data_IF_664934118899
#
_entry.id   IF_664934118899
#
_cell.length_a   1.000
_cell.length_b   1.000
_cell.length_c   1.000
_cell.angle_alpha   90.00
_cell.angle_beta   90.00
_cell.angle_gamma   90.00
#
_symmetry.space_group_name_H-M   'P 1'
#
loop_
_entity.id
_entity.type
_entity.pdbx_description
1 polymer ?
#
# COMPACT_ATOMS: atom_id res chain seq x y z
N UNK A 1 -7.10 54.17 13.18
CA UNK A 1 -7.17 52.82 13.46
C UNK A 1 -7.34 52.96 15.26
N UNK A 2 -7.94 52.24 15.95
CA UNK A 2 -8.00 52.46 17.38
C UNK A 2 -6.99 51.13 17.95
N UNK A 3 -5.98 50.94 18.33
CA UNK A 3 -5.41 49.85 18.91
C UNK A 3 -5.52 50.05 20.36
N UNK A 4 -6.50 48.58 20.87
CA UNK A 4 -6.92 48.49 22.05
C UNK A 4 -5.90 47.97 22.40
N UNK A 5 -4.74 48.49 23.48
CA UNK A 5 -3.89 48.41 24.37
C UNK A 5 -3.98 47.25 25.45
N UNK A 6 -3.97 46.28 25.48
CA UNK A 6 -4.43 45.25 26.62
C UNK A 6 -2.78 45.96 27.67
N UNK A 7 -3.35 46.52 28.75
CA UNK A 7 -2.05 47.03 29.69
C UNK A 7 -1.34 45.73 30.99
N UNK A 8 -0.49 45.60 30.54
CA UNK A 8 0.16 44.76 31.66
C UNK A 8 0.73 45.86 33.01
N UNK A 9 0.61 45.69 33.75
CA UNK A 9 0.83 47.00 34.95
C UNK A 9 1.73 47.13 35.82
N UNK A 10 2.90 47.00 34.54
CA UNK A 10 4.76 46.59 35.55
C UNK A 10 5.44 47.62 35.08
N UNK A 11 5.81 48.35 35.82
CA UNK A 11 7.31 49.25 35.00
C UNK A 11 8.58 48.60 36.02
N UNK A 12 9.06 48.89 34.58
CA UNK A 12 10.84 47.87 35.18
C UNK A 12 11.91 48.93 34.90
N UNK A 13 12.87 49.12 35.69
CA UNK A 13 14.03 50.44 36.17
C UNK A 13 15.03 49.86 36.61
N UNK A 14 16.08 50.34 36.49
CA UNK A 14 17.55 49.68 36.99
C UNK A 14 18.19 50.63 37.65
N UNK A 15 18.52 50.73 38.85
CA UNK A 15 19.25 51.72 39.67
C UNK A 15 20.76 50.71 40.82
N UNK A 16 21.29 51.65 40.94
CA UNK A 16 22.56 50.60 41.45
C UNK A 16 22.75 49.52 40.94
N UNK A 17 22.86 48.91 40.37
CA UNK A 17 23.18 47.55 39.25
C UNK A 17 22.05 46.10 40.20
N UNK A 18 20.93 47.30 40.71
CA UNK A 18 19.29 46.25 41.00
C UNK A 18 18.61 46.55 40.23
N UNK A 19 17.66 45.38 39.66
CA UNK A 19 16.71 45.49 39.15
C UNK A 19 15.23 45.24 39.57
N UNK A 20 14.20 46.64 39.34
CA UNK A 20 12.78 46.92 40.40
C UNK A 20 12.04 47.01 39.46
N UNK A 21 11.07 46.42 40.05
CA UNK A 21 9.72 46.33 39.04
C UNK A 21 8.50 46.86 40.39
N UNK A 22 7.75 47.84 39.45
CA UNK A 22 6.78 48.85 40.48
C UNK A 22 5.27 47.88 39.38
N UNK A 23 4.54 47.41 40.44
CA UNK A 23 3.55 46.60 40.17
C UNK A 23 1.95 47.64 40.84
N UNK A 24 1.53 48.42 39.54
CA UNK A 24 -0.09 49.09 40.18
C UNK A 24 -0.95 48.20 40.36
N UNK A 25 -1.81 48.44 41.80
CA UNK A 25 -2.58 46.97 42.15
C UNK A 25 -3.67 47.35 42.37
N UNK A 26 -4.13 48.78 41.62
CA UNK A 26 -5.91 48.59 41.04
C UNK A 26 -6.07 50.22 40.40
N UNK A 27 -5.83 50.35 39.44
CA UNK A 27 -6.39 51.48 38.52
C UNK A 27 -7.13 51.33 37.46
N UNK A 28 -8.71 51.82 37.58
CA UNK A 28 -9.56 51.64 36.90
C UNK A 28 -9.24 53.26 35.77
N UNK A 29 -9.61 52.28 34.53
CA UNK A 29 -9.21 52.91 33.32
C UNK A 29 -8.55 54.34 33.05
N UNK A 30 -9.58 55.37 33.92
CA UNK A 30 -9.27 56.51 33.80
C UNK A 30 -8.17 57.20 34.71
N UNK A 31 -7.94 56.72 36.12
CA UNK A 31 -6.88 57.16 36.80
C UNK A 31 -5.45 56.60 36.27
N UNK A 32 -5.21 55.93 35.72
CA UNK A 32 -4.03 54.82 35.14
C UNK A 32 -3.33 55.97 34.65
N UNK A 33 -4.10 56.33 33.44
CA UNK A 33 -3.74 57.43 32.24
C UNK A 33 -3.04 58.37 32.68
N UNK A 34 -4.03 59.75 33.98
CA UNK A 34 -3.63 60.51 34.15
C UNK A 34 -2.45 59.95 35.02
N UNK A 35 -2.24 58.99 35.67
CA UNK A 35 -1.09 58.75 36.67
C UNK A 35 -0.07 58.73 35.56
N UNK A 36 0.17 57.67 34.49
CA UNK A 36 1.19 57.94 33.27
C UNK A 36 1.62 58.99 32.57
N UNK A 37 0.64 60.13 32.54
CA UNK A 37 0.91 61.50 31.84
C UNK A 37 2.08 62.10 33.13
N UNK A 38 1.26 62.22 34.43
CA UNK A 38 2.04 62.76 34.94
C UNK A 38 3.30 62.69 35.51
N UNK A 39 3.32 61.09 35.52
CA UNK A 39 4.68 60.04 35.76
C UNK A 39 5.92 60.58 34.73
N UNK A 40 5.39 60.16 32.86
CA UNK A 40 6.04 61.29 31.86
C UNK A 40 6.47 62.39 32.28
N UNK A 41 5.96 63.25 32.48
CA UNK A 41 6.13 64.37 32.67
C UNK A 41 7.20 65.44 33.77
N UNK A 42 7.37 64.53 34.65
CA UNK A 42 8.13 64.60 35.81
C UNK A 42 9.36 63.63 36.04
N UNK A 43 9.69 63.16 35.05
CA UNK A 43 11.17 62.49 34.92
C UNK A 43 11.31 62.92 33.45
N UNK A 44 12.72 63.63 33.41
CA UNK A 44 13.82 63.77 32.19
C UNK A 44 14.53 63.13 31.90
N UNK A 45 14.42 61.73 30.53
CA UNK A 45 15.48 61.07 30.57
C UNK A 45 16.44 61.98 29.76
N UNK A 46 18.07 61.85 30.26
CA UNK A 46 19.20 62.52 29.62
C UNK A 46 20.05 60.94 29.12
N UNK A 47 20.07 61.33 27.53
CA UNK A 47 21.07 60.35 27.12
C UNK A 47 22.52 60.73 27.36
N UNK A 48 22.97 59.67 28.26
CA UNK A 48 24.71 59.96 28.22
C UNK A 48 25.13 59.51 26.89
N UNK A 49 26.51 59.91 26.18
CA UNK A 49 27.02 59.89 25.26
C UNK A 49 28.29 58.87 26.23
N UNK A 50 28.96 58.13 25.10
CA UNK A 50 29.94 56.99 25.47
C UNK A 50 31.04 58.19 26.21
N UNK A 51 31.91 57.35 27.45
CA UNK A 51 32.75 57.64 28.14
C UNK A 51 33.78 57.27 27.53
N UNK A 52 35.34 58.12 27.18
CA UNK A 52 36.39 58.04 26.41
C UNK A 52 37.80 57.23 27.87
N UNK A 53 37.83 56.01 27.26
CA UNK A 53 39.35 56.16 28.69
C UNK A 53 40.59 56.76 28.96
N UNK A 54 40.33 56.68 29.95
CA UNK A 54 42.20 57.41 30.45
C UNK A 54 42.89 56.45 30.39
N UNK A 55 44.02 56.39 30.31
CA UNK A 55 45.39 56.01 30.08
C UNK A 55 45.76 55.18 31.51
N UNK A 56 46.10 53.94 31.14
CA UNK A 56 46.54 53.28 32.20
C UNK A 56 48.18 52.96 32.30
N UNK A 57 48.65 53.46 33.44
CA UNK A 57 50.43 53.12 33.70
C UNK A 57 50.77 51.55 33.93
N UNK A 58 51.65 51.14 33.31
CA UNK A 58 51.94 49.39 33.49
C UNK A 58 52.23 49.42 34.95
N UNK A 59 51.50 48.06 34.74
CA UNK A 59 52.08 46.85 35.59
C UNK A 59 52.14 45.57 34.46
N UNK A 60 53.24 45.55 33.96
CA UNK A 60 53.09 44.04 33.82
C UNK A 60 53.15 43.04 34.89
N UNK A 61 52.25 42.01 34.47
CA UNK A 61 51.99 40.52 34.83
C UNK A 61 51.51 39.65 33.42
N UNK A 62 52.62 38.84 33.13
CA UNK A 62 52.04 38.06 32.51
C UNK A 62 51.06 36.96 32.60
N UNK A 63 50.10 37.10 32.09
CA UNK A 63 48.64 36.12 32.49
C UNK A 63 48.74 34.89 31.32
N UNK A 64 48.84 34.04 30.92
CA UNK A 64 48.71 33.02 29.96
C UNK A 64 47.67 33.21 29.12
N UNK A 65 47.72 33.91 27.68
CA UNK A 65 46.19 33.93 27.16
C UNK A 65 46.01 32.27 26.71
N UNK A 66 44.85 31.48 26.83
CA UNK A 66 44.48 30.39 26.29
C UNK A 66 43.32 30.89 25.75
N UNK A 67 43.32 31.54 24.05
CA UNK A 67 42.44 31.08 23.21
C UNK A 67 42.07 30.15 23.48
N UNK A 68 41.19 28.96 23.67
CA UNK A 68 40.28 28.33 23.77
C UNK A 68 39.56 29.06 22.16
N UNK A 69 39.55 27.83 21.20
CA UNK A 69 39.18 28.05 19.76
C UNK A 69 37.40 27.37 20.15
N UNK A 70 36.41 28.24 20.52
CA UNK A 70 35.14 27.57 20.85
C UNK A 70 34.75 27.01 18.99
N UNK A 71 34.64 26.03 18.86
CA UNK A 71 33.95 25.63 17.49
C UNK A 71 32.73 25.30 17.77
N UNK A 72 32.03 26.49 16.80
CA UNK A 72 30.78 25.67 16.75
C UNK A 72 30.34 24.83 15.86
N UNK A 73 29.75 23.43 16.77
CA UNK A 73 29.36 22.50 16.07
C UNK A 73 27.80 22.98 14.81
N UNK A 74 27.84 22.58 13.60
CA UNK A 74 26.71 23.09 13.25
C UNK A 74 25.54 21.52 13.11
N UNK A 75 24.35 21.96 13.93
CA UNK A 75 23.50 20.51 13.90
C UNK A 75 22.93 20.35 12.68
N UNK A 76 22.93 19.07 12.03
CA UNK A 76 22.24 18.34 11.09
C UNK A 76 22.32 17.07 11.67
N UNK A 77 21.16 16.63 10.72
CA UNK A 77 20.77 14.95 10.89
C UNK A 77 20.45 14.66 9.03
N UNK A 78 20.49 13.71 8.93
CA UNK A 78 20.43 13.21 7.59
C UNK A 78 20.06 11.50 7.90
N UNK A 79 18.62 11.12 7.07
CA UNK A 79 18.73 9.29 7.29
C UNK A 79 19.20 9.00 5.96
N UNK A 80 20.26 8.14 6.45
CA UNK A 80 21.06 7.07 5.17
C UNK A 80 20.38 6.20 4.72
N UNK A 81 19.48 5.27 5.83
CA UNK A 81 18.64 4.10 5.15
C UNK A 81 17.97 3.48 6.49
N UNK A 82 16.58 2.79 5.99
CA UNK A 82 15.79 3.05 4.43
C UNK A 82 15.51 4.58 4.12
N UNK A 83 16.31 4.59 2.48
CA UNK A 83 16.07 5.77 1.93
C UNK A 83 15.04 6.21 0.59
N UNK A 84 14.71 4.55 0.03
CA UNK A 84 13.40 4.91 -1.02
C UNK A 84 13.56 3.81 -1.89
N UNK A 85 12.52 2.76 -1.67
CA UNK A 85 12.17 1.58 -2.64
C UNK A 85 12.44 0.35 -1.91
N UNK A 86 12.59 0.26 -0.38
CA UNK A 86 12.56 -0.64 0.17
C UNK A 86 10.95 -1.43 0.45
N UNK A 87 11.68 -2.63 0.64
CA UNK A 87 10.15 -3.45 1.03
C UNK A 87 10.44 -4.24 2.53
N UNK A 88 10.22 -3.88 3.40
CA UNK A 88 9.94 -4.54 4.40
C UNK A 88 9.05 -5.59 4.65
N UNK A 89 9.04 -6.46 5.75
CA UNK A 89 8.54 -7.83 5.89
C UNK A 89 8.03 -7.28 7.64
N UNK A 90 6.20 -7.65 7.97
CA UNK A 90 6.44 -7.30 9.23
C UNK A 90 7.11 -8.68 9.78
N UNK A 91 7.03 -8.66 10.88
CA UNK A 91 7.61 -9.45 11.91
C UNK A 91 9.31 -9.29 11.72
N UNK A 92 9.84 -9.04 10.74
CA UNK A 92 11.82 -8.92 10.64
C UNK A 92 11.98 -8.18 11.19
N UNK A 93 13.32 -7.85 11.59
CA UNK A 93 14.39 -6.49 12.17
C UNK A 93 15.12 -6.04 10.91
N UNK A 94 15.05 -4.67 10.74
CA UNK A 94 15.87 -3.59 9.70
C UNK A 94 16.01 -2.61 10.33
N UNK A 95 18.11 -2.66 10.13
CA UNK A 95 18.23 -1.05 10.34
C UNK A 95 17.53 -0.30 9.92
N UNK A 96 17.83 0.52 11.05
CA UNK A 96 17.42 2.13 10.71
C UNK A 96 18.97 3.08 10.68
N UNK A 97 19.24 3.65 9.73
CA UNK A 97 20.84 4.39 10.20
C UNK A 97 20.47 5.41 9.68
N UNK A 98 21.35 6.64 10.97
CA UNK A 98 21.79 7.72 10.56
C UNK A 98 22.51 8.56 10.84
N UNK A 99 23.08 9.95 9.87
CA UNK A 99 24.03 10.58 10.17
C UNK A 99 23.41 11.65 11.17
N UNK A 100 23.86 12.16 12.36
CA UNK A 100 24.01 13.51 13.07
C UNK A 100 25.16 14.14 13.80
N UNK A 101 25.09 15.51 13.94
CA UNK A 101 25.93 16.31 14.56
C UNK A 101 25.56 17.35 14.97
N UNK A 102 25.97 17.28 16.22
CA UNK A 102 25.50 18.51 17.23
C UNK A 102 24.17 18.07 17.74
N UNK A 103 23.84 16.90 17.87
CA UNK A 103 22.19 16.56 18.60
C UNK A 103 22.85 15.66 19.55
N UNK A 104 21.67 15.56 20.78
CA UNK A 104 21.88 14.56 21.88
C UNK A 104 21.06 13.33 21.51
N UNK A 105 19.83 13.74 20.96
CA UNK A 105 18.69 12.93 21.28
C UNK A 105 17.82 12.90 19.79
N UNK A 106 17.45 11.95 19.45
CA UNK A 106 16.42 11.71 18.15
C UNK A 106 15.05 10.75 18.15
N UNK A 107 14.24 11.28 17.42
CA UNK A 107 12.69 10.33 17.76
C UNK A 107 12.78 10.03 15.86
N UNK A 108 12.29 8.48 16.36
CA UNK A 108 12.15 8.08 14.72
C UNK A 108 10.53 7.32 14.50
N UNK A 109 9.53 8.22 13.15
CA UNK A 109 8.27 7.78 13.30
C UNK A 109 7.89 7.43 11.69
N UNK A 110 6.85 6.64 11.47
CA UNK A 110 6.51 6.51 10.07
C UNK A 110 5.20 6.71 9.86
N UNK A 111 5.27 7.63 8.70
CA UNK A 111 3.87 8.07 8.42
C UNK A 111 3.75 7.29 7.21
N UNK A 112 1.77 7.20 7.35
CA UNK A 112 1.55 6.53 5.74
C UNK A 112 0.55 7.74 5.11
N UNK A 113 1.37 7.41 4.05
CA UNK A 113 0.59 8.39 2.51
C UNK A 113 -0.60 7.69 1.77
N UNK A 114 -1.42 9.03 1.12
CA UNK A 114 -2.17 8.32 0.17
C UNK A 114 -1.51 8.23 -1.16
N UNK A 115 -2.72 7.95 -2.40
CA UNK A 115 -2.08 8.32 -3.70
C UNK A 115 -2.20 9.20 -3.94
N UNK A 116 -2.82 10.43 -3.65
CA UNK A 116 -2.12 11.95 -3.70
C UNK A 116 -1.04 12.30 -3.31
N UNK A 117 -0.05 11.48 -2.15
CA UNK A 117 1.32 11.94 -1.79
C UNK A 117 1.10 13.12 -0.02
N UNK A 118 -0.20 12.24 0.03
CA UNK A 118 -0.94 13.51 1.74
C UNK A 118 -0.40 12.04 2.59
N UNK A 119 0.01 12.89 3.68
CA UNK A 119 -0.31 11.79 5.01
C UNK A 119 -1.55 11.85 5.71
N UNK A 120 -1.85 10.14 5.43
CA UNK A 120 -3.28 9.75 5.96
C UNK A 120 -3.24 10.25 7.26
N UNK A 121 -4.68 10.92 7.28
CA UNK A 121 -5.37 11.52 9.06
C UNK A 121 -5.21 10.83 9.73
N UNK A 122 -4.77 10.47 10.76
CA UNK A 122 -4.28 10.52 12.24
C UNK A 122 -3.61 8.87 11.92
N UNK A 123 -2.89 8.37 11.16
CA UNK A 123 -1.87 7.60 11.24
C UNK A 123 -0.34 7.71 11.32
N UNK A 124 0.39 7.78 12.61
CA UNK A 124 1.45 7.96 13.14
C UNK A 124 1.90 6.72 13.58
N UNK A 125 2.87 5.73 13.39
CA UNK A 125 3.31 5.24 13.93
C UNK A 125 4.77 5.56 14.32
N UNK A 126 5.48 5.76 15.89
CA UNK A 126 5.98 5.48 16.68
C UNK A 126 7.50 4.83 16.74
N UNK A 127 8.30 5.02 15.94
CA UNK A 127 9.12 3.53 16.06
C UNK A 127 10.24 3.76 17.66
N UNK A 128 10.94 4.74 17.61
CA UNK A 128 11.72 4.88 18.53
C UNK A 128 11.65 6.24 18.86
N UNK A 129 11.68 6.40 20.10
CA UNK A 129 11.70 8.33 21.12
C UNK A 129 12.63 8.40 22.08
N UNK A 130 13.59 9.54 21.44
CA UNK A 130 14.57 10.23 22.85
C UNK A 130 15.70 9.38 22.66
N UNK A 131 16.20 8.66 21.88
CA UNK A 131 17.25 7.50 21.46
C UNK A 131 18.46 8.80 21.51
N UNK A 132 19.58 7.76 21.35
CA UNK A 132 20.83 8.91 21.16
C UNK A 132 21.27 8.65 20.59
N UNK A 133 21.10 10.26 19.95
CA UNK A 133 21.85 10.62 18.56
C UNK A 133 23.07 10.19 17.53
N UNK A 134 23.99 9.61 18.64
CA UNK A 134 25.42 9.79 18.14
C UNK A 134 25.75 7.75 18.30
N UNK A 135 24.54 7.49 18.59
CA UNK A 135 24.50 5.78 18.14
C UNK A 135 24.00 5.52 16.73
N UNK A 136 23.55 6.65 16.01
CA UNK A 136 24.02 6.62 14.13
C UNK A 136 22.88 5.27 13.89
N UNK A 137 22.30 4.72 14.83
CA UNK A 137 21.21 3.26 14.21
C UNK A 137 20.61 3.02 15.13
N UNK A 138 19.73 2.20 14.81
CA UNK A 138 18.12 1.63 15.30
C UNK A 138 17.67 0.30 14.77
N UNK A 139 17.86 -0.71 15.30
CA UNK A 139 17.29 -1.96 14.73
C UNK A 139 15.84 -1.82 15.70
N UNK A 140 15.37 -2.11 14.38
CA UNK A 140 13.22 -2.17 14.40
C UNK A 140 12.82 -3.78 13.95
N UNK A 141 12.22 -4.26 14.52
CA UNK A 141 11.95 -5.48 14.05
C UNK A 141 9.87 -4.70 14.03
N UNK A 142 9.61 -4.80 12.74
CA UNK A 142 8.37 -4.04 12.06
C UNK A 142 7.48 -5.24 13.03
N UNK A 143 6.71 -4.40 13.65
CA UNK A 143 5.28 -4.68 13.91
C UNK A 143 4.37 -5.22 13.12
N UNK A 144 3.20 -5.51 13.44
CA UNK A 144 1.67 -5.76 12.41
C UNK A 144 1.51 -4.33 11.97
N UNK A 145 1.36 -3.51 11.24
CA UNK A 145 0.87 -1.94 11.45
C UNK A 145 -0.39 -2.20 9.89
N UNK A 146 -0.76 -1.07 9.67
CA UNK A 146 -1.58 -1.24 8.75
C UNK A 146 -0.89 -1.56 7.25
N UNK A 147 -1.92 -2.30 6.26
CA UNK A 147 -1.24 -2.78 5.03
C UNK A 147 -1.43 -1.72 4.37
N UNK A 148 -0.51 -0.22 4.38
CA UNK A 148 -0.44 0.64 3.22
C UNK A 148 0.85 0.29 2.54
N UNK A 149 0.72 0.90 1.03
CA UNK A 149 1.72 0.71 0.38
C UNK A 149 2.86 1.64 0.61
N UNK A 150 2.54 2.98 0.97
CA UNK A 150 3.37 4.29 0.51
C UNK A 150 3.97 4.88 2.31
N UNK A 151 4.92 4.27 3.12
CA UNK A 151 5.62 4.50 4.26
C UNK A 151 6.94 6.37 3.69
N UNK A 152 6.77 6.88 4.88
CA UNK A 152 8.30 7.15 4.75
C UNK A 152 8.24 7.75 6.26
N UNK A 153 9.57 7.16 6.36
CA UNK A 153 10.70 7.14 7.41
C UNK A 153 11.57 8.46 8.07
N UNK A 154 10.72 9.24 9.31
CA UNK A 154 11.37 10.36 9.68
C UNK A 154 12.53 10.35 10.47
N UNK A 155 13.38 10.80 10.58
CA UNK A 155 13.97 11.19 11.65
C UNK A 155 14.58 12.54 12.47
N UNK A 156 14.59 12.89 13.78
CA UNK A 156 14.06 14.48 14.06
C UNK A 156 14.73 14.45 15.45
N UNK A 157 15.31 15.66 15.72
CA UNK A 157 15.20 15.53 17.22
C UNK A 157 14.16 16.33 17.94
N UNK A 158 13.03 17.05 17.31
CA UNK A 158 11.92 17.25 18.07
C UNK A 158 10.47 17.28 16.98
N UNK A 159 9.35 17.19 18.03
CA UNK A 159 8.43 17.20 17.11
C UNK A 159 7.37 18.89 17.40
N UNK A 160 7.55 19.63 16.43
CA UNK A 160 6.85 20.39 16.16
C UNK A 160 5.70 20.65 15.45
N UNK A 161 4.56 20.93 16.24
CA UNK A 161 2.41 20.90 16.13
C UNK A 161 2.10 22.04 16.04
N UNK A 162 0.79 22.70 15.58
CA UNK A 162 0.45 23.20 15.65
C UNK A 162 -0.86 23.82 16.95
N UNK A 163 -0.35 24.40 17.89
CA UNK A 163 -1.50 24.63 18.80
C UNK A 163 -0.84 25.81 20.50
N UNK A 164 0.69 26.10 20.18
CA UNK A 164 1.11 26.56 20.81
C UNK A 164 1.62 28.21 20.34
N UNK A 165 1.60 29.39 21.24
CA UNK A 165 2.35 30.38 21.00
C UNK A 165 3.79 30.06 20.96
N UNK A 166 4.52 30.15 19.55
CA UNK A 166 6.33 29.48 19.64
C UNK A 166 6.50 28.38 18.22
N UNK A 167 5.14 28.10 17.65
CA UNK A 167 5.64 27.25 16.20
C UNK A 167 6.79 27.50 15.59
N UNK A 168 7.05 28.75 15.30
CA UNK A 168 7.68 29.12 14.54
C UNK A 168 9.19 29.31 15.15
N UNK A 169 9.62 29.66 16.47
CA UNK A 169 10.54 28.95 16.88
C UNK A 169 10.96 27.90 17.18
N UNK A 170 9.82 26.84 17.68
CA UNK A 170 9.89 25.60 17.64
C UNK A 170 10.66 24.94 16.20
N UNK A 171 10.13 25.38 14.83
CA UNK A 171 10.79 25.42 13.46
C UNK A 171 12.08 25.71 13.65
N UNK A 172 12.73 26.60 13.49
CA UNK A 172 14.05 26.67 13.88
C UNK A 172 15.13 26.55 14.39
N UNK A 173 14.63 25.70 15.26
CA UNK A 173 15.80 24.41 15.60
C UNK A 173 15.35 22.99 15.95
N UNK A 174 14.43 22.77 14.74
CA UNK A 174 13.64 21.51 14.39
C UNK A 174 14.55 21.11 13.07
N UNK A 175 15.25 19.75 13.40
CA UNK A 175 15.94 19.24 12.63
C UNK A 175 15.86 17.86 12.58
N UNK A 176 15.42 17.67 11.19
CA UNK A 176 14.29 16.30 10.48
C UNK A 176 14.96 15.92 9.31
N UNK A 177 14.92 14.71 9.33
CA UNK A 177 15.37 13.85 7.94
C UNK A 177 13.85 13.12 7.17
N UNK A 178 13.91 12.98 6.15
CA UNK A 178 12.83 11.96 6.19
C UNK A 178 13.25 11.19 4.77
N UNK A 179 13.10 10.04 4.49
CA UNK A 179 13.26 9.18 3.24
C UNK A 179 13.17 9.79 1.98
N UNK A 180 13.49 9.47 0.99
CA UNK A 180 13.64 10.27 -0.40
C UNK A 180 12.43 9.75 -1.15
N UNK A 181 12.38 8.48 -1.16
CA UNK A 181 11.25 7.73 -1.38
C UNK A 181 10.38 7.35 -0.43
N UNK A 182 9.48 6.08 -1.00
CA UNK A 182 8.48 5.84 -0.19
C UNK A 182 8.92 4.50 -0.27
N UNK A 183 8.76 3.75 1.42
CA UNK A 183 9.36 2.49 1.67
C UNK A 183 8.03 1.40 1.41
N UNK A 184 7.86 0.29 0.77
CA UNK A 184 6.57 0.01 1.69
C UNK A 184 6.74 -1.20 2.68
N UNK A 185 5.96 -1.89 3.65
CA UNK A 185 5.54 -2.63 4.98
C UNK A 185 4.36 -4.19 4.16
N UNK A 186 4.85 -4.90 4.11
CA UNK A 186 4.12 -6.22 3.54
C UNK A 186 3.98 -7.02 4.71
N UNK A 187 2.55 -7.61 5.07
CA UNK A 187 2.20 -8.32 5.98
C UNK A 187 3.37 -9.73 5.73
N UNK A 188 3.63 -10.40 6.69
CA UNK A 188 4.17 -11.70 6.85
C UNK A 188 3.56 -12.63 5.86
N UNK A 189 2.28 -12.90 6.61
CA UNK A 189 1.57 -13.24 5.51
C UNK A 189 1.32 -13.63 4.33
N UNK A 190 1.35 -11.97 3.41
CA UNK A 190 1.55 -11.66 2.35
C UNK A 190 3.05 -11.99 1.07
N UNK A 191 3.62 -12.54 1.89
CA UNK A 191 5.15 -12.63 1.29
C UNK A 191 5.43 -13.48 0.19
N UNK A 192 4.41 -15.02 0.88
CA UNK A 192 4.26 -15.57 -0.18
C UNK A 192 3.70 -15.84 -1.81
N UNK A 193 2.53 -15.03 -0.99
CA UNK A 193 1.71 -14.23 -2.43
C UNK A 193 2.30 -13.68 -3.11
N UNK A 194 3.56 -12.02 -2.51
CA UNK A 194 4.13 -11.65 -3.62
C UNK A 194 4.96 -12.28 -4.29
N UNK A 195 5.84 -13.29 -3.89
CA UNK A 195 6.72 -14.13 -4.45
C UNK A 195 6.43 -15.12 -5.48
N UNK A 196 4.84 -15.04 -5.40
CA UNK A 196 4.11 -16.09 -6.13
C UNK A 196 4.14 -14.91 -7.61
N UNK A 197 3.88 -13.70 -7.26
CA UNK A 197 3.68 -12.46 -8.29
C UNK A 197 4.84 -12.35 -8.94
N UNK A 198 6.09 -12.57 -8.09
CA UNK A 198 7.40 -12.17 -8.52
C UNK A 198 7.67 -13.16 -9.86
N UNK A 199 7.15 -14.53 -10.04
CA UNK A 199 7.15 -15.39 -10.62
C UNK A 199 6.60 -15.12 -12.08
N UNK A 200 5.66 -14.14 -12.12
CA UNK A 200 4.68 -14.35 -13.47
C UNK A 200 6.25 -13.22 -14.22
N UNK A 201 5.79 -13.44 -15.73
CA UNK A 201 6.66 -13.55 -16.96
C UNK A 201 6.36 -12.22 -17.26
N UNK A 202 4.59 -12.17 -17.93
CA UNK A 202 3.94 -10.91 -18.38
C UNK A 202 3.95 -9.55 -17.13
N UNK A 203 5.23 -8.45 -17.83
CA UNK A 203 4.99 -7.39 -16.88
C UNK A 203 3.94 -6.35 -16.22
N UNK A 204 2.69 -6.76 -17.03
CA UNK A 204 1.43 -6.08 -16.69
C UNK A 204 0.53 -6.57 -15.48
N UNK A 205 0.72 -8.31 -15.87
CA UNK A 205 0.20 -8.99 -14.78
C UNK A 205 0.59 -9.39 -13.69
N UNK A 206 2.24 -9.26 -13.81
CA UNK A 206 3.05 -9.16 -12.39
C UNK A 206 2.85 -8.15 -11.82
N UNK A 207 3.16 -6.49 -12.07
CA UNK A 207 2.79 -5.53 -11.39
C UNK A 207 1.23 -5.43 -10.85
N UNK A 208 0.04 -6.12 -11.41
CA UNK A 208 -1.35 -6.41 -11.16
C UNK A 208 -1.58 -7.00 -10.12
N UNK A 209 -0.88 -7.92 -10.06
CA UNK A 209 -0.89 -9.16 -8.98
C UNK A 209 -0.21 -8.62 -7.48
N UNK A 210 0.84 -7.95 -7.83
CA UNK A 210 1.22 -7.08 -6.47
C UNK A 210 0.70 -5.86 -6.17
N UNK A 211 -0.21 -5.20 -7.24
CA UNK A 211 -0.99 -4.05 -7.08
C UNK A 211 -2.21 -4.25 -5.82
N UNK A 212 -2.72 -5.43 -6.55
CA UNK A 212 -3.80 -5.96 -5.74
C UNK A 212 -3.60 -6.44 -4.33
N UNK A 213 -2.45 -7.03 -4.05
CA UNK A 213 -1.58 -7.45 -3.29
C UNK A 213 -1.62 -6.80 -1.78
N UNK A 214 -0.79 -5.40 -2.46
CA UNK A 214 0.02 -4.59 -1.54
C UNK A 214 -1.84 -3.25 -1.84
N UNK A 215 -2.61 -3.78 -1.83
CA UNK A 215 -3.97 -2.88 -2.30
C UNK A 215 -3.78 -1.80 -2.29
N UNK A 216 -2.49 -1.29 -3.44
CA UNK A 216 -2.32 0.07 -4.24
C UNK A 216 -2.44 0.41 -5.69
N UNK A 217 -3.42 0.93 -5.42
CA UNK A 217 -2.94 1.63 -7.47
C UNK A 217 -2.02 2.01 -7.97
N UNK A 218 -0.75 1.78 -6.89
CA UNK A 218 0.47 3.41 -8.02
C UNK A 218 0.87 2.33 -8.69
N UNK A 219 1.21 0.97 -8.20
CA UNK A 219 2.08 -0.10 -9.23
C UNK A 219 1.03 -0.27 -10.72
N UNK A 220 0.17 0.38 -10.72
CA UNK A 220 -0.92 0.42 -12.00
C UNK A 220 -0.47 1.45 -13.19
N UNK A 221 0.62 2.45 -12.05
CA UNK A 221 0.35 3.78 -12.93
C UNK A 221 2.01 3.49 -13.83
N UNK A 222 2.85 2.39 -13.69
CA UNK A 222 4.00 2.01 -14.14
C UNK A 222 3.32 1.29 -15.44
N UNK A 223 2.55 0.66 -15.38
CA UNK A 223 1.86 0.12 -17.29
C UNK A 223 2.03 0.68 -18.25
N UNK A 224 1.91 0.25 -19.38
CA UNK A 224 2.09 0.76 -20.51
C UNK A 224 0.74 1.10 -21.05
N UNK A 225 -0.48 0.12 -20.66
CA UNK A 225 -1.35 0.29 -21.04
C UNK A 225 -2.61 0.73 -20.23
N UNK A 226 -2.36 1.58 -18.94
CA UNK A 226 -3.42 1.92 -17.92
C UNK A 226 -4.60 1.26 -17.76
N UNK A 227 -5.42 1.04 -19.01
CA UNK A 227 -6.62 1.21 -19.34
C UNK A 227 -7.23 -0.41 -19.05
N UNK A 228 -7.80 -0.41 -17.63
CA UNK A 228 -8.56 -0.63 -17.36
C UNK A 228 -8.61 -2.02 -15.94
N UNK A 229 -7.51 -2.81 -16.31
CA UNK A 229 -7.80 -4.44 -15.52
C UNK A 229 -7.61 -3.70 -14.30
N UNK A 230 -6.27 -3.68 -14.00
CA UNK A 230 -5.41 -2.99 -12.71
C UNK A 230 -6.07 -2.21 -12.06
N UNK A 231 -6.46 -1.06 -12.29
CA UNK A 231 -7.47 -0.14 -11.26
C UNK A 231 -8.60 -1.13 -10.85
N UNK A 232 -9.44 -2.05 -11.70
CA UNK A 232 -10.56 -2.63 -12.04
C UNK A 232 -10.14 -3.83 -10.66
N UNK A 233 -8.93 -4.19 -10.56
CA UNK A 233 -8.98 -5.02 -9.80
C UNK A 233 -8.76 -4.66 -8.12
N UNK A 234 -7.57 -3.87 -7.97
CA UNK A 234 -7.32 -3.43 -7.15
C UNK A 234 -8.33 -2.70 -6.55
N UNK A 235 -9.91 -1.57 -7.34
CA UNK A 235 -10.81 -1.25 -7.13
C UNK A 235 -11.67 -2.62 -6.36
N UNK A 236 -11.61 -3.48 -6.89
CA UNK A 236 -12.25 -4.73 -6.42
C UNK A 236 -11.99 -5.52 -4.77
N UNK A 237 -10.71 -5.41 -4.68
CA UNK A 237 -10.74 -6.07 -3.06
C UNK A 237 -10.05 -4.80 -2.52
N UNK A 238 -9.96 -3.57 -2.85
CA UNK A 238 -10.14 -2.63 -1.50
C UNK A 238 -11.44 -2.08 -1.15
N UNK A 239 -12.79 -2.52 -2.62
CA UNK A 239 -13.84 -1.91 -2.44
C UNK A 239 -13.70 -0.14 -2.31
N UNK A 240 -12.87 0.27 -3.23
CA UNK A 240 -13.02 1.71 -3.20
C UNK A 240 -12.80 1.82 -4.76
N UNK A 241 -14.51 2.05 -4.87
CA UNK A 241 -14.59 2.73 -6.44
C UNK A 241 -14.05 4.40 -6.65
N UNK A 242 -13.75 4.96 -5.66
CA UNK A 242 -12.62 6.28 -6.10
C UNK A 242 -11.59 6.01 -7.08
N UNK A 243 -11.06 4.62 -6.85
CA UNK A 243 -10.09 4.30 -7.89
C UNK A 243 -10.47 4.02 -9.70
N UNK A 244 -12.02 3.63 -9.96
CA UNK A 244 -12.23 3.60 -10.65
C UNK A 244 -12.80 5.03 -11.59
N UNK A 245 -12.10 6.10 -10.79
CA UNK A 245 -12.16 7.11 -11.96
C UNK A 245 -11.01 7.55 -12.48
N UNK A 246 -9.76 6.64 -12.58
CA UNK A 246 -8.94 6.29 -13.49
C UNK A 246 -8.99 5.97 -14.36
N UNK A 247 -10.42 4.95 -15.09
CA UNK A 247 -10.73 4.38 -16.04
C UNK A 247 -11.34 5.09 -16.39
N UNK A 248 -11.00 5.24 -18.06
CA UNK A 248 -10.96 6.80 -19.42
C UNK A 248 -12.71 5.65 -19.85
N UNK A 249 -12.60 4.58 -20.66
CA UNK A 249 -14.26 4.27 -21.03
C UNK A 249 -15.33 3.73 -19.96
N UNK A 250 -15.83 4.57 -20.27
CA UNK A 250 -17.52 4.58 -19.20
C UNK A 250 -18.18 3.66 -18.76
N UNK A 251 -17.55 2.38 -19.71
CA UNK A 251 -18.73 0.68 -19.18
C UNK A 251 -17.96 0.31 -18.42
N UNK A 252 -16.58 -0.15 -18.72
CA UNK A 252 -15.27 -0.47 -18.17
C UNK A 252 -15.18 0.20 -16.69
N UNK A 253 -15.43 1.89 -16.62
CA UNK A 253 -15.73 1.90 -15.44
C UNK A 253 -17.04 1.83 -14.86
N UNK A 254 -18.10 1.90 -15.46
CA UNK A 254 -19.21 1.39 -14.61
C UNK A 254 -18.83 -0.43 -14.14
N UNK A 255 -18.11 -1.21 -14.81
CA UNK A 255 -17.81 -2.63 -14.90
C UNK A 255 -17.23 -2.54 -13.32
N UNK A 256 -16.31 -1.56 -13.17
CA UNK A 256 -15.27 -1.24 -12.12
C UNK A 256 -15.94 -0.93 -10.63
N UNK A 257 -17.02 0.29 -10.86
CA UNK A 257 -17.57 0.40 -10.16
C UNK A 257 -18.70 -0.67 -9.42
N UNK A 258 -19.42 -1.29 -10.31
CA UNK A 258 -20.17 -2.40 -10.08
C UNK A 258 -19.68 -3.24 -9.04
N UNK A 259 -18.25 -3.71 -9.39
CA UNK A 259 -17.08 -4.85 -8.58
C UNK A 259 -16.99 -4.36 -7.02
N UNK A 260 -15.95 -3.13 -7.22
CA UNK A 260 -16.07 -2.57 -5.97
C UNK A 260 -17.20 -2.36 -4.99
N UNK A 261 -18.03 -1.63 -5.61
CA UNK A 261 -19.56 -1.55 -4.32
C UNK A 261 -20.30 -2.69 -4.19
N UNK A 262 -19.62 -3.82 -5.23
CA UNK A 262 -21.02 -4.84 -4.65
C UNK A 262 -22.55 -4.74 -5.41
N UNK A 263 -22.49 -3.71 -6.50
CA UNK A 263 -23.63 -3.80 -6.82
C UNK A 263 -23.59 -3.96 -8.81
N UNK A 264 -24.04 -5.23 -8.60
CA UNK A 264 -24.25 -5.63 -10.02
C UNK A 264 -24.78 -5.20 -11.14
N UNK A 265 -25.74 -4.27 -10.52
CA UNK A 265 -26.73 -3.15 -11.76
C UNK A 265 -25.95 -2.58 -12.08
N UNK A 266 -24.92 -2.01 -12.41
CA UNK A 266 -23.72 -1.10 -12.73
C UNK A 266 -22.73 -1.73 -13.91
N UNK A 267 -22.94 -2.89 -13.98
CA UNK A 267 -21.96 -4.12 -15.11
C UNK A 267 -23.12 -3.72 -16.55
N UNK A 268 -24.31 -3.67 -16.53
CA UNK A 268 -24.73 -3.61 -17.86
C UNK A 268 -24.61 -2.45 -18.54
N UNK A 269 -24.04 -1.59 -18.59
CA UNK A 269 -23.09 -0.40 -19.45
C UNK A 269 -21.83 -0.64 -20.26
N UNK A 270 -21.73 -1.96 -20.08
CA UNK A 270 -19.85 -2.21 -20.75
C UNK A 270 -20.78 -3.79 -22.06
N UNK A 271 -19.63 -3.57 -23.07
CA UNK A 271 -20.08 -4.79 -24.15
C UNK A 271 -19.77 -6.50 -23.43
N UNK A 272 -18.85 -6.01 -22.58
CA UNK A 272 -18.69 -7.60 -21.64
C UNK A 272 -19.20 -7.67 -20.62
N UNK A 273 -20.61 -7.17 -20.68
CA UNK A 273 -20.96 -7.31 -19.25
C UNK A 273 -21.59 -8.54 -18.55
N UNK A 274 -21.42 -9.90 -19.02
CA UNK A 274 -21.25 -11.43 -18.94
C UNK A 274 -20.47 -11.34 -17.69
N UNK A 275 -19.26 -10.99 -18.19
CA UNK A 275 -17.92 -11.20 -17.55
C UNK A 275 -17.71 -10.36 -15.74
N UNK A 276 -18.58 -8.80 -16.02
CA UNK A 276 -18.95 -8.17 -14.43
C UNK A 276 -19.84 -9.29 -13.45
N UNK A 277 -21.13 -9.56 -14.30
CA UNK A 277 -21.86 -10.40 -13.84
C UNK A 277 -21.54 -11.47 -13.05
N UNK A 278 -20.57 -12.60 -13.39
CA UNK A 278 -20.10 -13.90 -13.21
C UNK A 278 -19.24 -13.33 -11.81
N UNK A 279 -18.25 -12.51 -12.34
CA UNK A 279 -17.31 -11.78 -10.80
C UNK A 279 -18.35 -11.41 -10.20
N UNK A 280 -19.54 -10.11 -10.05
CA UNK A 280 -20.16 -10.59 -9.04
C UNK A 280 -21.07 -10.90 -8.59
N UNK A 281 -20.96 -11.98 -9.25
CA UNK A 281 -22.06 -13.23 -8.46
C UNK A 281 -21.21 -14.04 -7.59
N UNK A 282 -19.76 -14.00 -7.96
CA UNK A 282 -19.12 -14.63 -7.43
C UNK A 282 -18.56 -14.01 -5.78
N UNK A 283 -18.13 -12.80 -6.01
CA UNK A 283 -17.45 -12.01 -4.81
C UNK A 283 -18.77 -11.71 -3.81
N UNK A 284 -20.33 -12.08 -4.34
CA UNK A 284 -21.42 -11.60 -3.05
C UNK A 284 -21.50 -13.04 -3.25
N UNK A 285 -21.46 -14.42 -3.37
CA UNK A 285 -22.77 -14.84 -3.47
C UNK A 285 -24.03 -14.78 -4.06
N UNK A 286 -24.34 -14.34 -4.53
CA UNK A 286 -26.09 -14.00 -5.12
C UNK A 286 -25.93 -14.57 -6.45
N UNK A 287 -26.28 -16.18 -6.53
CA UNK A 287 -26.84 -16.55 -7.94
C UNK A 287 -27.96 -15.63 -8.43
N UNK A 288 -28.39 -14.58 -7.96
CA UNK A 288 -29.60 -14.28 -9.01
C UNK A 288 -29.31 -13.37 -9.92
N UNK A 289 -28.39 -12.70 -9.44
CA UNK A 289 -27.05 -12.47 -10.80
C UNK A 289 -26.80 -13.26 -11.87
N UNK A 290 -26.55 -14.72 -11.93
CA UNK A 290 -26.36 -15.43 -12.77
C UNK A 290 -27.71 -15.49 -13.43
N UNK A 291 -28.86 -14.99 -13.83
CA UNK A 291 -29.70 -15.12 -14.22
C UNK A 291 -29.82 -14.36 -15.55
N UNK A 292 -28.75 -12.70 -14.91
CA UNK A 292 -29.06 -11.28 -16.02
C UNK A 292 -28.61 -11.66 -17.20
N UNK A 293 -27.43 -13.31 -16.90
CA UNK A 293 -26.75 -13.64 -18.55
C UNK A 293 -27.21 -15.39 -18.35
N UNK A 294 -28.28 -15.61 -17.91
CA UNK A 294 -28.66 -17.08 -18.35
C UNK A 294 -27.44 -18.30 -18.29
N UNK A 295 -26.54 -17.65 -17.29
CA UNK A 295 -25.32 -18.65 -16.95
C UNK A 295 -25.70 -19.83 -15.98
N UNK A 296 -25.53 -20.96 -16.48
CA UNK A 296 -25.49 -22.10 -15.58
C UNK A 296 -24.53 -22.69 -15.00
N UNK A 297 -24.12 -22.63 -15.45
CA UNK A 297 -22.15 -22.68 -15.16
C UNK A 297 -21.76 -21.33 -14.07
N UNK A 298 -22.51 -20.33 -13.94
CA UNK A 298 -22.00 -19.31 -12.85
C UNK A 298 -23.26 -20.24 -11.62
N UNK A 299 -24.37 -20.23 -11.90
CA UNK A 299 -25.10 -20.91 -10.75
C UNK A 299 -24.62 -22.32 -10.23
N UNK A 300 -24.39 -22.99 -11.15
CA UNK A 300 -23.78 -24.35 -10.55
C UNK A 300 -22.52 -23.86 -9.35
N UNK A 301 -21.43 -22.92 -9.91
CA UNK A 301 -20.31 -22.18 -8.89
C UNK A 301 -20.78 -21.78 -7.83
N UNK A 302 -21.72 -20.92 -8.02
CA UNK A 302 -22.52 -19.80 -6.82
C UNK A 302 -22.77 -20.39 -5.72
N UNK A 303 -23.77 -21.72 -6.12
CA UNK A 303 -24.81 -22.41 -5.31
C UNK A 303 -23.88 -23.54 -4.88
N UNK A 304 -22.89 -23.95 -5.67
CA UNK A 304 -22.37 -25.57 -5.42
C UNK A 304 -23.05 -26.65 -5.37
N UNK A 305 -24.22 -26.55 -6.50
CA UNK A 305 -25.06 -27.32 -7.21
C UNK A 305 -25.04 -27.93 -8.55
N UNK A 306 -24.75 -28.98 -8.30
CA UNK A 306 -24.48 -29.95 -9.62
C UNK A 306 -25.67 -29.85 -10.64
N UNK A 307 -26.82 -29.80 -10.04
CA UNK A 307 -28.60 -29.71 -11.25
C UNK A 307 -28.42 -28.69 -12.26
N UNK A 308 -27.69 -27.70 -11.90
CA UNK A 308 -27.31 -26.83 -13.14
C UNK A 308 -26.07 -26.90 -14.22
N UNK A 309 -25.46 -28.02 -14.47
CA UNK A 309 -24.61 -28.21 -15.05
C UNK A 309 -25.55 -28.96 -15.75
N UNK A 310 -26.17 -29.95 -15.73
CA UNK A 310 -26.80 -30.89 -16.72
C UNK A 310 -27.66 -29.51 -18.22
N UNK A 311 -27.83 -28.76 -17.64
CA UNK A 311 -28.01 -27.57 -19.01
C UNK A 311 -26.63 -26.49 -19.28
N UNK A 312 -25.52 -27.02 -18.91
CA UNK A 312 -24.62 -26.47 -19.79
C UNK A 312 -23.95 -26.50 -21.19
N UNK A 313 -23.57 -25.72 -21.50
CA UNK A 313 -23.16 -25.82 -22.92
C UNK A 313 -21.58 -26.31 -23.15
N UNK A 314 -21.17 -26.52 -22.12
CA UNK A 314 -19.84 -27.11 -21.96
C UNK A 314 -19.43 -27.93 -20.36
N UNK A 315 -18.47 -28.91 -20.69
CA UNK A 315 -17.67 -29.90 -19.72
C UNK A 315 -17.18 -29.25 -18.61
N UNK A 316 -17.26 -27.85 -18.74
CA UNK A 316 -16.43 -27.01 -17.64
C UNK A 316 -17.24 -27.01 -16.45
N UNK A 317 -18.40 -27.56 -16.39
CA UNK A 317 -19.52 -27.13 -15.13
C UNK A 317 -19.23 -27.98 -14.26
N UNK A 318 -19.12 -29.58 -14.50
CA UNK A 318 -18.66 -30.78 -13.71
C UNK A 318 -17.54 -30.30 -13.54
N UNK A 319 -16.09 -29.92 -14.23
CA UNK A 319 -15.03 -30.08 -14.08
C UNK A 319 -14.88 -28.81 -12.64
N UNK A 320 -15.20 -27.37 -12.96
CA UNK A 320 -15.11 -26.35 -12.02
C UNK A 320 -16.06 -27.16 -10.60
N UNK A 321 -17.24 -27.76 -10.48
CA UNK A 321 -17.77 -27.82 -9.30
C UNK A 321 -17.15 -29.20 -8.98
N UNK A 322 -16.74 -30.01 -9.25
CA UNK A 322 -15.20 -31.17 -8.45
C UNK A 322 -14.45 -30.45 -8.33
N UNK A 323 -13.72 -29.60 -8.80
CA UNK A 323 -12.68 -28.73 -8.38
C UNK A 323 -13.02 -27.79 -7.23
N UNK A 324 -13.81 -27.46 -6.90
CA UNK A 324 -14.38 -26.08 -5.78
C UNK A 324 -14.97 -27.40 -5.04
N UNK A 325 -15.69 -28.46 -5.07
CA UNK A 325 -16.29 -29.46 -3.87
C UNK A 325 -15.47 -30.33 -3.67
N UNK A 326 -14.56 -30.55 -4.39
CA UNK A 326 -13.72 -31.72 -4.18
C UNK A 326 -14.88 -33.19 -4.47
N UNK A 327 -15.83 -32.81 -4.65
CA UNK A 327 -16.70 -33.92 -4.92
C UNK A 327 -16.70 -35.19 -6.29
N UNK A 328 -15.92 -36.44 -6.17
CA UNK A 328 -15.69 -36.88 -7.41
C UNK A 328 -16.80 -37.67 -8.30
N UNK A 329 -18.42 -37.34 -7.11
CA UNK A 329 -19.87 -37.72 -7.82
C UNK A 329 -20.05 -36.88 -8.74
N UNK A 330 -19.72 -35.98 -8.75
CA UNK A 330 -20.23 -34.55 -9.87
C UNK A 330 -20.12 -35.06 -11.23
N UNK A 331 -18.74 -35.65 -11.19
CA UNK A 331 -18.00 -36.02 -12.41
C UNK A 331 -19.09 -37.30 -12.99
N UNK A 332 -19.83 -38.10 -12.38
CA UNK A 332 -20.71 -39.15 -13.08
C UNK A 332 -22.07 -38.37 -13.77
N UNK A 333 -22.24 -36.85 -13.45
CA UNK A 333 -23.16 -36.18 -13.88
C UNK A 333 -22.69 -36.18 -15.98
N UNK A 334 -21.15 -36.15 -16.04
CA UNK A 334 -20.47 -36.27 -17.03
C UNK A 334 -21.24 -37.40 -18.56
N UNK A 335 -21.29 -38.42 -17.79
CA UNK A 335 -21.93 -39.72 -18.23
C UNK A 335 -23.02 -39.97 -18.79
N UNK A 336 -23.78 -38.87 -18.80
CA UNK A 336 -25.41 -38.90 -18.58
C UNK A 336 -25.73 -37.88 -19.90
N UNK A 337 -24.64 -37.07 -20.54
CA UNK A 337 -24.89 -36.10 -21.45
C UNK A 337 -24.90 -36.83 -22.77
N UNK A 338 -25.96 -36.74 -23.45
CA UNK A 338 -26.34 -37.25 -24.52
C UNK A 338 -25.36 -36.32 -25.98
N UNK A 339 -25.28 -34.90 -25.31
CA UNK A 339 -24.75 -34.38 -26.29
C UNK A 339 -23.55 -33.92 -26.69
N UNK A 340 -22.74 -35.25 -25.67
CA UNK A 340 -20.94 -35.07 -25.56
C UNK A 340 -20.55 -36.57 -26.59
N UNK A 341 -21.31 -36.77 -27.03
CA UNK A 341 -21.50 -38.18 -27.51
C UNK A 341 -20.48 -38.43 -29.07
N UNK A 342 -20.00 -37.04 -29.68
CA UNK A 342 -18.92 -36.84 -30.30
C UNK A 342 -17.79 -36.83 -29.97
N UNK A 343 -17.43 -36.55 -28.53
CA UNK A 343 -16.27 -36.10 -27.69
C UNK A 343 -15.39 -37.44 -27.65
N UNK A 344 -14.76 -38.08 -28.60
CA UNK A 344 -13.91 -38.92 -28.84
C UNK A 344 -12.88 -39.91 -28.02
N UNK A 345 -13.46 -39.24 -26.20
CA UNK A 345 -13.46 -40.52 -25.05
C UNK A 345 -14.07 -39.94 -23.96
N UNK A 346 -15.15 -40.28 -24.06
CA UNK A 346 -15.97 -40.08 -22.79
C UNK A 346 -15.34 -40.31 -21.02
N UNK A 347 -15.00 -41.25 -21.02
CA UNK A 347 -13.57 -41.57 -19.93
C UNK A 347 -12.80 -40.82 -19.88
N UNK A 348 -12.25 -40.26 -20.31
CA UNK A 348 -11.36 -39.51 -20.67
C UNK A 348 -11.44 -38.18 -19.69
N UNK A 349 -12.78 -37.69 -20.27
CA UNK A 349 -13.16 -36.55 -19.62
C UNK A 349 -13.70 -36.61 -18.21
N UNK A 350 -14.12 -38.01 -17.85
CA UNK A 350 -14.88 -38.25 -16.52
C UNK A 350 -13.37 -38.60 -15.75
N UNK A 351 -12.40 -38.75 -16.22
CA UNK A 351 -11.22 -38.96 -15.39
C UNK A 351 -10.65 -38.06 -14.93
N UNK A 352 -10.62 -36.62 -16.28
CA UNK A 352 -9.87 -35.47 -16.03
C UNK A 352 -10.85 -34.92 -15.37
N UNK A 353 -12.09 -34.78 -14.71
CA UNK A 353 -13.09 -34.45 -13.87
C UNK A 353 -12.48 -34.85 -12.23
N UNK A 354 -12.50 -35.76 -12.33
CA UNK A 354 -12.05 -37.17 -10.91
C UNK A 354 -10.55 -36.11 -10.43
N UNK A 355 -10.05 -36.64 -11.21
CA UNK A 355 -8.31 -35.65 -11.27
C UNK A 355 -8.53 -33.92 -10.51
N UNK A 356 -9.62 -33.48 -11.24
CA UNK A 356 -9.68 -32.05 -10.48
C UNK A 356 -10.37 -32.02 -9.27
N UNK A 357 -11.31 -32.96 -8.88
CA UNK A 357 -11.94 -33.04 -7.56
C UNK A 357 -11.06 -33.57 -6.73
N UNK A 358 -9.91 -34.46 -6.74
CA UNK A 358 -8.68 -34.95 -6.10
C UNK A 358 -7.73 -34.05 -6.10
N UNK A 359 -7.51 -32.58 -7.25
CA UNK A 359 -6.72 -31.83 -6.95
C UNK A 359 -5.67 -32.59 -7.16
N UNK A 360 -5.20 -33.31 -8.43
CA UNK A 360 -3.94 -34.24 -8.46
C UNK A 360 -3.97 -33.71 -10.58
N UNK A 361 -2.19 -32.84 -9.63
CA UNK A 361 -1.53 -32.43 -11.20
C UNK A 361 -1.06 -33.33 -12.19
N UNK A 362 -0.64 -34.75 -11.57
CA UNK A 362 -0.50 -35.62 -12.29
C UNK A 362 -0.43 -35.61 -13.49
N UNK A 363 -0.09 -35.32 -14.87
CA UNK A 363 -0.24 -35.70 -16.61
C UNK A 363 -1.63 -34.54 -16.77
N UNK A 364 -1.37 -33.47 -15.98
CA UNK A 364 -2.23 -32.53 -16.71
C UNK A 364 -1.10 -31.90 -17.94
N UNK A 365 -2.37 -31.40 -19.13
CA UNK A 365 -1.52 -31.56 -20.51
C UNK A 365 -2.84 -29.64 -20.68
N UNK A 366 -1.87 -28.53 -20.29
CA UNK A 366 -2.59 -27.89 -21.08
C UNK A 366 -2.85 -27.65 -22.75
N UNK A 367 -4.01 -27.84 -22.88
CA UNK A 367 -4.47 -27.74 -24.65
C UNK A 367 -4.95 -26.50 -24.73
N UNK A 368 -4.78 -26.17 -26.10
CA UNK A 368 -5.50 -25.01 -26.83
C UNK A 368 -6.71 -25.18 -27.24
N UNK A 369 -7.32 -26.18 -26.76
CA UNK A 369 -9.27 -25.72 -26.88
C UNK A 369 -9.64 -26.84 -25.75
N UNK A 370 -10.91 -26.27 -24.84
CA UNK A 370 -11.85 -26.29 -24.15
C UNK A 370 -11.82 -27.46 -22.65
N UNK A 371 -11.96 -26.79 -21.64
CA UNK A 371 -11.56 -27.95 -20.39
C UNK A 371 -11.52 -26.67 -19.32
N UNK A 372 -11.67 -26.69 -18.18
CA UNK A 372 -11.27 -25.47 -16.95
C UNK A 372 -9.47 -26.21 -17.06
N UNK A 373 -8.53 -25.47 -17.34
CA UNK A 373 -7.39 -26.06 -17.34
C UNK A 373 -6.79 -26.16 -15.82
N UNK A 374 -5.59 -26.73 -16.03
CA UNK A 374 -5.25 -27.26 -14.13
C UNK A 374 -4.45 -26.43 -14.13
N UNK A 375 -4.41 -25.63 -14.68
CA UNK A 375 -3.80 -23.83 -13.61
C UNK A 375 -4.50 -23.41 -12.93
N UNK A 376 -5.99 -23.86 -12.71
CA UNK A 376 -7.06 -23.75 -11.50
C UNK A 376 -6.12 -24.35 -10.98
N UNK A 377 -5.66 -26.04 -10.34
CA UNK A 377 -5.69 -26.37 -9.40
C UNK A 377 -4.86 -26.05 -7.99
N UNK A 378 -3.72 -25.22 -8.53
CA UNK A 378 -2.03 -24.91 -7.41
C UNK A 378 -3.27 -23.78 -6.81
N UNK A 379 -4.13 -23.23 -7.34
CA UNK A 379 -5.07 -22.22 -7.28
C UNK A 379 -5.59 -22.18 -6.24
N UNK A 380 -6.72 -23.54 -6.05
CA UNK A 380 -7.67 -24.03 -4.89
C UNK A 380 -6.68 -24.80 -3.77
N UNK A 381 -5.86 -25.34 -4.34
CA UNK A 381 -4.73 -26.06 -3.00
C UNK A 381 -4.39 -24.63 -2.11
N UNK A 382 -3.47 -23.52 -2.80
CA UNK A 382 -3.01 -22.45 -2.17
C UNK A 382 -1.47 -22.91 -2.35
N UNK A 383 -0.90 -23.59 -3.66
CA UNK A 383 0.47 -23.61 -3.18
C UNK A 383 1.26 -23.27 -4.86
N UNK A 384 2.24 -22.44 -4.81
CA UNK A 384 2.52 -21.72 -6.35
C UNK A 384 3.97 -22.43 -6.42
N UNK A 385 3.95 -23.47 -6.03
CA UNK A 385 5.57 -24.36 -6.04
C UNK A 385 4.87 -25.35 -7.14
N UNK A 386 3.80 -25.75 -7.03
CA UNK A 386 2.96 -27.18 -8.14
C UNK A 386 2.87 -26.32 -9.17
N UNK A 387 3.33 -24.66 -9.48
CA UNK A 387 2.82 -24.05 -10.89
C UNK A 387 4.18 -24.39 -11.64
N UNK A 388 5.63 -25.27 -10.98
CA UNK A 388 6.30 -25.85 -11.51
C UNK A 388 5.67 -26.93 -12.21
N UNK A 389 5.13 -27.42 -12.07
CA UNK A 389 4.81 -29.03 -12.52
C UNK A 389 3.93 -29.10 -13.85
N UNK A 390 3.28 -27.72 -13.81
CA UNK A 390 2.39 -27.37 -15.01
C UNK A 390 3.57 -27.84 -16.41
N UNK A 391 3.39 -29.01 -17.12
CA UNK A 391 4.43 -29.00 -18.29
C UNK A 391 3.99 -27.82 -19.38
N UNK A 392 4.99 -27.86 -20.15
CA UNK A 392 5.15 -26.91 -20.99
C UNK A 392 4.47 -26.95 -22.01
N UNK A 393 3.40 -25.99 -23.18
CA UNK A 393 2.76 -26.12 -24.31
C UNK A 393 3.31 -27.00 -25.18
N UNK A 394 5.05 -26.82 -25.09
CA UNK A 394 6.31 -27.23 -26.23
C UNK A 394 5.75 -29.22 -26.30
N UNK A 395 5.89 -29.48 -25.08
CA UNK A 395 5.99 -30.94 -24.61
C UNK A 395 4.58 -31.48 -25.34
N UNK A 396 3.90 -30.84 -25.29
CA UNK A 396 2.63 -31.30 -26.46
C UNK A 396 2.40 -30.60 -27.42
N UNK A 397 3.05 -29.73 -28.30
CA UNK A 397 3.04 -29.20 -29.40
C UNK A 397 3.95 -29.90 -30.22
N UNK A 398 5.09 -30.44 -29.76
CA UNK A 398 6.57 -31.36 -29.99
C UNK A 398 5.99 -32.85 -30.43
N UNK A 399 4.54 -33.28 -29.37
CA UNK A 399 3.50 -34.56 -29.76
C UNK A 399 2.52 -34.56 -30.53
N UNK A 400 1.83 -33.01 -30.41
CA UNK A 400 0.63 -32.96 -31.30
C UNK A 400 1.52 -33.04 -32.93
N UNK A 401 2.28 -31.94 -33.38
CA UNK A 401 2.56 -31.73 -34.53
C UNK A 401 3.59 -31.56 -34.94
N UNK A 402 4.40 -32.04 -36.10
CA UNK A 402 5.22 -32.77 -36.70
C UNK A 402 6.06 -31.82 -37.90
N UNK A 403 5.52 -30.50 -37.64
CA UNK A 403 6.02 -29.47 -38.66
C UNK A 403 6.56 -28.22 -37.42
N UNK A 404 7.66 -27.93 -38.01
CA UNK A 404 8.41 -27.17 -37.04
C UNK A 404 7.68 -26.15 -37.48
N UNK A 405 6.86 -25.19 -38.23
CA UNK A 405 6.21 -23.98 -38.27
C UNK A 405 4.79 -24.24 -37.33
N UNK A 406 4.42 -25.42 -37.16
CA UNK A 406 3.37 -25.60 -36.49
C UNK A 406 3.74 -25.71 -35.01
N UNK A 407 5.11 -26.19 -34.76
CA UNK A 407 5.35 -26.58 -33.37
C UNK A 407 5.87 -24.78 -32.99
N UNK A 408 6.67 -24.12 -33.75
CA UNK A 408 6.37 -22.57 -33.21
C UNK A 408 5.30 -21.95 -33.03
N UNK A 409 4.32 -22.17 -34.04
CA UNK A 409 3.04 -21.40 -33.79
C UNK A 409 2.31 -21.97 -32.35
N UNK A 410 2.35 -23.08 -32.52
CA UNK A 410 2.00 -23.63 -31.01
C UNK A 410 2.34 -23.17 -29.44
N UNK A 411 3.70 -23.20 -29.99
CA UNK A 411 4.55 -22.98 -28.56
C UNK A 411 4.61 -21.29 -28.48
N UNK A 412 4.27 -20.73 -29.47
CA UNK A 412 4.21 -19.38 -29.18
C UNK A 412 2.88 -18.42 -29.20
N UNK A 413 2.05 -19.26 -29.01
CA UNK A 413 0.12 -18.89 -29.02
C UNK A 413 0.12 -18.84 -27.51
N UNK A 414 0.77 -19.82 -26.58
CA UNK A 414 0.38 -20.67 -25.14
C UNK A 414 1.04 -20.93 -24.32
N UNK A 415 2.27 -20.52 -24.06
CA UNK A 415 3.42 -20.50 -23.14
C UNK A 415 3.51 -20.00 -21.75
N UNK A 416 3.23 -18.81 -22.24
CA UNK A 416 3.03 -17.80 -20.65
C UNK A 416 2.13 -17.59 -19.94
N UNK A 417 0.79 -17.53 -20.73
CA UNK A 417 -0.41 -17.27 -20.39
C UNK A 417 -0.70 -18.24 -18.94
N UNK A 418 -0.45 -19.25 -19.29
CA UNK A 418 -1.16 -20.50 -18.08
C UNK A 418 -0.09 -20.64 -16.93
N UNK A 419 0.86 -20.67 -16.98
CA UNK A 419 2.04 -20.70 -15.42
C UNK A 419 1.95 -18.98 -14.93
N UNK A 420 1.67 -18.17 -16.08
CA UNK A 420 1.17 -16.76 -14.95
C UNK A 420 0.20 -16.64 -14.68
N UNK A 421 -1.01 -17.67 -15.37
CA UNK A 421 -2.37 -17.46 -14.49
C UNK A 421 -1.97 -17.85 -13.36
N UNK A 422 -1.73 -19.53 -13.44
CA UNK A 422 -1.42 -20.14 -12.13
C UNK A 422 -0.81 -19.31 -10.67
N UNK A 423 0.20 -18.49 -11.35
CA UNK A 423 0.90 -17.67 -10.02
C UNK A 423 -0.48 -16.81 -9.60
N UNK A 424 -1.04 -15.84 -10.09
CA UNK A 424 -1.77 -15.04 -10.14
C UNK A 424 -2.83 -15.12 -9.64
N UNK A 425 -3.55 -16.90 -9.93
CA UNK A 425 -5.02 -16.86 -9.18
C UNK A 425 -4.26 -17.80 -7.84
N UNK A 426 -3.10 -18.41 -7.70
CA UNK A 426 -2.30 -18.86 -6.48
C UNK A 426 -2.40 -17.79 -5.07
N UNK A 427 -1.82 -16.31 -5.57
CA UNK A 427 -1.13 -15.38 -5.15
C UNK A 427 -2.31 -15.05 -4.13
N UNK A 428 -3.66 -15.16 -5.24
CA UNK A 428 -4.86 -14.20 -4.70
C UNK A 428 -5.05 -14.95 -3.54
N UNK A 429 -5.01 -16.48 -3.91
CA UNK A 429 -5.83 -17.20 -2.88
C UNK A 429 -4.99 -17.47 -1.48
N UNK A 430 -3.45 -17.12 -1.47
CA UNK A 430 -2.63 -17.35 -0.38
C UNK A 430 -2.77 -15.56 0.34
N UNK A 431 -3.28 -14.41 -0.72
CA UNK A 431 -3.47 -13.62 0.07
C UNK A 431 -4.99 -13.40 0.86
N UNK A 432 -5.92 -14.13 0.35
CA UNK A 432 -6.97 -14.05 0.87
C UNK A 432 -7.93 -13.02 0.42
N UNK A 433 -7.40 -12.91 -0.91
CA UNK A 433 -8.50 -11.81 -1.35
C UNK A 433 -9.60 -12.05 -2.43
N UNK A 434 -9.75 -12.97 -2.65
CA UNK A 434 -10.80 -13.13 -3.45
C UNK A 434 -11.33 -14.96 -3.04
N UNK A 435 -12.72 -15.16 -3.55
CA UNK A 435 -13.25 -16.24 -3.11
C UNK A 435 -12.65 -17.28 -4.11
N UNK A 436 -13.45 -18.64 -3.91
CA UNK A 436 -12.97 -19.44 -4.77
C UNK A 436 -13.86 -19.99 -5.83
N UNK A 437 -14.88 -19.67 -5.67
CA UNK A 437 -15.97 -19.39 -6.61
C UNK A 437 -15.72 -18.59 -7.89
N UNK A 438 -14.46 -17.31 -7.69
CA UNK A 438 -14.31 -16.70 -8.24
C UNK A 438 -13.27 -17.52 -9.13
N UNK A 439 -12.06 -17.72 -8.85
CA UNK A 439 -10.96 -18.19 -9.06
C UNK A 439 -11.27 -19.11 -9.90
N UNK A 440 -12.33 -20.46 -9.66
CA UNK A 440 -12.98 -21.31 -10.41
C UNK A 440 -13.82 -20.73 -11.77
N UNK A 441 -14.50 -19.86 -11.63
CA UNK A 441 -15.35 -19.12 -12.84
C UNK A 441 -14.41 -18.56 -14.17
N UNK A 442 -12.71 -17.82 -13.46
CA UNK A 442 -12.14 -17.41 -14.34
C UNK A 442 -10.90 -17.70 -14.74
#
# INVERSE_FOLDING_TARGET
YQYQIWATDEIYFIKDNKFFVIQMLDVDSKGGRAFYDLFLSTFKFIEKPEVEKPGIEKVEEEVPRIEEKMEVIAKSITLISPDGGEEWVEGQTYKIEWQSSGLEKVTIDLLAYNSEGQVRKGFQHFIAKSIDAAKGYYDWTVPEIGDYPNYKLRVYNKLCIGGDVGLAECRKTQYFDESDDYISIISSANREAISACKKISDIERKYRCIAMIKKDPSSCEILSDPETYCYKDVAMVTQDSAICKKIKDPGRRGACEALAERDSAKCSGWVYADYCYEEAAALTGDASICNLINSTDCKAVVLKDVSFCENSDTEDCYQMLALLTGDEKVCEGLKERDDLEWARDLDHEVNKCIKMARREIADCFIGPATGVDCNVIPSVIGDPSLCEHLKLVKDYCQKAYTSPERIQQCEELGWHLNKDSCYFNTAMRIADLLPLEWIVLR
#
